data_IF_628086623814
#
_entry.id   IF_628086623814
#
_cell.length_a   1.000
_cell.length_b   1.000
_cell.length_c   1.000
_cell.angle_alpha   90.00
_cell.angle_beta   90.00
_cell.angle_gamma   90.00
#
_symmetry.space_group_name_H-M   'P 1'
#
loop_
_entity.id
_entity.type
_entity.pdbx_description
1 polymer ?
#
# COMPACT_ATOMS: atom_id res chain seq x y z
N UNK A 1 11.18 61.49 -0.96
CA UNK A 1 11.02 60.75 -1.69
C UNK A 1 11.12 59.37 -1.68
N UNK A 2 10.73 58.51 -1.83
CA UNK A 2 11.00 56.83 -1.50
C UNK A 2 12.06 56.40 0.00
N UNK A 3 11.22 56.22 0.47
CA UNK A 3 10.61 55.02 1.46
C UNK A 3 10.62 53.78 0.96
N UNK A 4 11.03 52.95 1.83
CA UNK A 4 10.92 51.41 1.90
C UNK A 4 11.45 51.28 3.33
N UNK A 5 9.55 50.88 4.13
CA UNK A 5 9.84 50.24 4.88
C UNK A 5 9.54 48.61 4.80
N UNK A 6 10.78 47.98 5.68
CA UNK A 6 9.94 46.89 7.00
C UNK A 6 8.47 46.33 6.45
N UNK A 7 9.41 44.90 6.52
CA UNK A 7 8.80 43.75 7.95
C UNK A 7 9.88 42.68 7.82
N UNK A 8 9.82 42.41 9.05
CA UNK A 8 10.74 40.95 9.59
C UNK A 8 9.26 40.49 10.19
N UNK A 9 8.84 39.23 9.66
CA UNK A 9 7.47 39.06 10.01
C UNK A 9 7.99 37.57 10.90
N UNK A 10 8.89 37.64 11.93
CA UNK A 10 8.89 36.62 13.04
C UNK A 10 7.46 35.86 13.65
N UNK A 11 7.10 34.98 13.59
CA UNK A 11 6.50 34.41 14.78
C UNK A 11 7.09 33.45 15.08
N UNK A 12 7.44 33.04 16.51
CA UNK A 12 7.59 32.13 17.52
C UNK A 12 6.62 32.59 18.27
N UNK A 13 5.74 31.40 18.30
CA UNK A 13 4.70 30.96 19.19
C UNK A 13 5.13 29.65 19.61
N UNK A 14 5.53 29.29 20.96
CA UNK A 14 6.71 28.45 21.03
C UNK A 14 5.61 27.29 21.20
N UNK A 15 6.32 25.60 21.28
CA UNK A 15 6.00 24.44 21.96
C UNK A 15 7.60 23.80 21.83
N UNK A 16 7.79 23.00 22.35
CA UNK A 16 8.65 22.42 23.15
C UNK A 16 10.00 22.20 22.03
N UNK A 17 11.03 22.45 22.27
CA UNK A 17 12.72 21.65 21.62
C UNK A 17 12.01 20.44 21.26
N UNK A 18 12.23 19.64 20.07
CA UNK A 18 12.73 18.67 20.02
C UNK A 18 13.79 19.20 18.61
N UNK A 19 14.71 18.64 19.14
CA UNK A 19 15.56 18.70 17.90
C UNK A 19 15.78 17.88 16.73
N UNK A 20 14.49 17.85 15.73
CA UNK A 20 14.65 16.96 14.57
C UNK A 20 15.79 17.37 13.97
N UNK A 21 16.74 16.21 13.87
CA UNK A 21 18.13 15.96 12.57
C UNK A 21 16.89 15.37 11.87
N UNK A 22 16.76 16.18 10.10
CA UNK A 22 16.75 15.68 9.19
C UNK A 22 18.00 14.82 8.74
N UNK A 23 17.63 13.85 8.49
CA UNK A 23 18.74 12.89 7.44
C UNK A 23 19.49 14.02 6.32
N UNK A 24 20.49 14.00 6.22
CA UNK A 24 21.12 14.70 5.11
C UNK A 24 20.78 14.14 3.78
N UNK A 25 20.79 14.68 2.90
CA UNK A 25 21.28 14.27 1.25
C UNK A 25 21.85 12.46 1.30
N UNK A 26 22.64 12.77 1.69
CA UNK A 26 23.52 11.08 2.10
C UNK A 26 23.47 10.38 2.44
N UNK A 27 22.84 10.43 3.57
CA UNK A 27 22.17 9.78 4.46
C UNK A 27 21.04 8.62 4.66
N UNK A 28 20.27 9.38 3.33
CA UNK A 28 19.03 8.98 3.19
C UNK A 28 19.55 7.89 1.72
N UNK A 29 20.09 8.54 1.14
CA UNK A 29 20.83 8.18 -0.06
C UNK A 29 21.40 6.62 0.22
N UNK A 30 22.15 6.99 1.15
CA UNK A 30 23.04 5.33 1.86
C UNK A 30 21.78 4.39 2.19
N UNK A 31 21.09 4.97 2.80
CA UNK A 31 19.80 3.97 3.63
C UNK A 31 18.94 3.07 2.64
N UNK A 32 18.24 3.60 1.04
CA UNK A 32 18.25 3.43 0.00
C UNK A 32 18.87 2.73 -0.59
N UNK A 33 20.13 2.97 -0.99
CA UNK A 33 20.84 1.65 -1.62
C UNK A 33 21.61 1.24 -0.48
N UNK A 34 21.44 0.94 0.63
CA UNK A 34 21.55 -0.54 0.81
C UNK A 34 20.45 -1.35 1.25
N UNK A 35 19.21 -0.36 1.82
CA UNK A 35 17.95 -1.31 1.98
C UNK A 35 18.02 -1.99 0.13
N UNK A 36 18.19 -1.56 -0.56
CA UNK A 36 18.09 -2.74 -1.88
C UNK A 36 19.28 -3.43 -2.00
N UNK A 37 20.02 -3.08 -1.48
CA UNK A 37 21.44 -4.20 -1.44
C UNK A 37 21.19 -5.57 -0.62
N UNK A 38 20.65 -5.28 0.60
CA UNK A 38 20.51 -5.96 1.39
C UNK A 38 18.74 -6.72 1.32
N UNK A 39 17.83 -6.18 -0.07
CA UNK A 39 16.95 -6.40 0.00
C UNK A 39 17.18 -7.64 -1.35
N UNK A 40 17.03 -8.95 -1.30
CA UNK A 40 16.90 -9.60 -2.49
C UNK A 40 16.03 -9.99 -3.26
N UNK A 41 15.79 -9.09 -4.63
CA UNK A 41 14.12 -9.36 -5.12
C UNK A 41 14.18 -10.64 -5.75
N UNK A 42 12.76 -10.81 -5.79
CA UNK A 42 12.22 -12.03 -6.07
C UNK A 42 12.66 -12.02 -7.95
N UNK A 43 13.21 -12.54 -8.30
CA UNK A 43 13.70 -12.74 -10.23
C UNK A 43 12.42 -14.00 -10.81
N UNK A 44 11.72 -14.53 -10.00
CA UNK A 44 11.49 -15.60 -10.57
C UNK A 44 9.75 -15.60 -11.40
N UNK A 45 9.89 -15.61 -12.57
CA UNK A 45 8.82 -15.12 -13.34
C UNK A 45 7.76 -16.02 -12.82
N UNK A 46 6.99 -15.21 -12.56
CA UNK A 46 5.31 -15.38 -11.90
C UNK A 46 4.03 -15.28 -12.67
N UNK A 47 3.59 -16.72 -12.38
CA UNK A 47 2.02 -16.72 -13.06
C UNK A 47 1.31 -16.08 -12.25
N UNK A 48 0.38 -15.38 -13.19
CA UNK A 48 -0.90 -14.69 -12.38
C UNK A 48 -2.13 -15.93 -12.54
N UNK A 49 -2.44 -16.57 -12.08
CA UNK A 49 -3.75 -17.71 -12.70
C UNK A 49 -5.05 -17.45 -11.77
N UNK A 50 -4.87 -16.19 -11.22
CA UNK A 50 -6.46 -15.97 -10.79
C UNK A 50 -7.20 -14.74 -11.26
N UNK A 51 -6.42 -13.24 -11.98
CA UNK A 51 -6.54 -11.99 -12.30
C UNK A 51 -5.90 -12.43 -13.60
N UNK A 52 -6.20 -10.65 -14.13
CA UNK A 52 -5.06 -10.12 -15.25
C UNK A 52 -3.90 -9.09 -14.90
N UNK A 53 -2.91 -9.53 -15.42
CA UNK A 53 -1.72 -8.67 -14.73
C UNK A 53 -1.62 -7.69 -15.92
N UNK A 54 -1.66 -6.25 -15.40
CA UNK A 54 -1.96 -4.80 -16.62
C UNK A 54 -0.68 -4.55 -16.05
N UNK A 55 0.42 -4.13 -17.39
CA UNK A 55 1.83 -3.60 -17.12
C UNK A 55 1.22 -2.02 -17.19
N UNK A 56 2.66 -1.40 -16.91
CA UNK A 56 2.58 0.58 -16.72
C UNK A 56 2.19 1.26 -17.79
N UNK A 57 2.18 0.41 -18.85
CA UNK A 57 1.59 0.78 -20.30
C UNK A 57 0.05 0.91 -20.61
N UNK A 58 -0.17 -0.03 -19.90
CA UNK A 58 -2.12 0.15 -19.37
C UNK A 58 -2.44 0.33 -18.59
N UNK A 59 -2.47 1.43 -18.26
CA UNK A 59 -2.85 2.29 -17.03
C UNK A 59 -4.68 1.70 -16.51
N UNK A 60 -5.17 1.46 -15.61
CA UNK A 60 -6.48 1.59 -15.16
C UNK A 60 -6.81 2.23 -15.83
N UNK A 61 -8.51 2.01 -16.13
CA UNK A 61 -9.34 2.91 -16.06
C UNK A 61 -9.74 4.08 -15.34
N UNK A 62 -10.51 5.34 -15.92
CA UNK A 62 -10.22 6.76 -14.95
C UNK A 62 -11.34 6.54 -13.97
N UNK A 63 -12.45 5.16 -13.84
CA UNK A 63 -13.07 4.73 -13.10
C UNK A 63 -12.36 3.87 -11.61
N UNK A 64 -11.94 3.00 -12.20
CA UNK A 64 -11.04 2.19 -11.78
C UNK A 64 -10.08 2.90 -10.41
N UNK A 65 -9.48 4.01 -11.45
CA UNK A 65 -8.41 4.83 -10.73
C UNK A 65 -8.90 5.70 -9.26
N UNK A 66 -10.11 6.37 -10.22
CA UNK A 66 -11.29 7.27 -8.93
C UNK A 66 -11.73 5.97 -7.89
N UNK A 67 -12.03 4.65 -7.84
CA UNK A 67 -12.49 4.17 -6.76
C UNK A 67 -11.67 3.44 -5.81
N UNK A 68 -10.27 3.60 -6.39
CA UNK A 68 -8.55 2.71 -5.80
C UNK A 68 -8.61 4.09 -4.74
N UNK A 69 -8.45 5.25 -5.38
CA UNK A 69 -8.28 6.21 -4.30
C UNK A 69 -9.27 6.43 -2.85
N UNK A 70 -10.82 6.36 -3.08
CA UNK A 70 -11.29 6.07 -2.21
C UNK A 70 -10.89 4.53 -1.09
N UNK A 71 -10.16 3.89 -1.59
CA UNK A 71 -9.61 2.77 -0.50
C UNK A 71 -8.39 3.04 -0.02
N UNK A 72 -7.78 3.58 -0.97
CA UNK A 72 -6.67 4.14 -0.32
C UNK A 72 -6.46 5.22 0.47
N UNK A 73 -7.43 5.57 1.21
CA UNK A 73 -7.60 6.39 1.84
C UNK A 73 -7.90 6.16 3.52
N UNK A 74 -8.42 4.47 2.70
CA UNK A 74 -9.02 4.27 4.35
C UNK A 74 -7.58 3.37 4.78
N UNK A 75 -6.46 2.99 3.69
CA UNK A 75 -5.16 1.98 4.02
C UNK A 75 -4.11 3.19 4.93
N UNK A 76 -4.65 4.79 4.45
CA UNK A 76 -4.20 5.75 5.16
C UNK A 76 -4.58 5.36 6.29
N UNK A 77 -5.25 5.74 6.36
CA UNK A 77 -6.23 6.64 8.06
C UNK A 77 -6.61 5.04 8.78
N UNK A 78 -5.97 3.68 8.65
CA UNK A 78 -5.91 2.98 9.30
C UNK A 78 -4.76 3.33 10.66
N UNK A 79 -4.08 3.69 9.85
CA UNK A 79 -2.17 3.92 10.96
C UNK A 79 -2.39 4.95 11.92
N UNK A 80 -4.03 5.59 11.73
CA UNK A 80 -4.55 6.38 12.86
C UNK A 80 -5.40 5.78 14.16
N UNK A 81 -4.92 6.27 15.08
CA UNK A 81 -5.81 5.42 16.14
C UNK A 81 -7.48 5.83 16.02
N UNK A 82 -7.85 6.94 15.55
CA UNK A 82 -8.67 7.38 15.31
C UNK A 82 -8.97 8.28 14.03
N UNK A 83 -10.46 8.50 13.64
CA UNK A 83 -10.42 9.22 12.23
C UNK A 83 -11.21 8.19 11.37
N UNK A 84 -12.12 8.91 9.74
CA UNK A 84 -12.60 7.88 9.52
C UNK A 84 -12.61 8.66 7.95
N UNK A 85 -13.11 8.42 6.25
CA UNK A 85 -12.83 8.79 5.43
C UNK A 85 -14.35 10.09 5.60
N UNK A 86 -14.40 11.09 4.90
CA UNK A 86 -15.53 11.82 4.66
C UNK A 86 -16.75 10.82 4.74
N UNK A 87 -17.95 10.81 5.57
CA UNK A 87 -19.31 10.24 5.56
C UNK A 87 -18.83 8.71 5.94
N UNK A 88 -18.12 8.18 6.59
CA UNK A 88 -17.71 7.01 6.67
C UNK A 88 -17.65 6.95 8.47
N UNK A 89 -17.92 6.15 9.33
CA UNK A 89 -17.55 6.01 10.90
C UNK A 89 -16.68 4.89 10.89
N UNK A 90 -15.41 5.01 11.61
CA UNK A 90 -14.99 4.28 12.21
C UNK A 90 -15.45 3.78 13.60
N UNK A 91 -15.80 2.47 13.29
CA UNK A 91 -17.20 2.03 14.52
C UNK A 91 -16.10 1.02 15.59
N UNK A 92 -14.91 0.77 15.17
CA UNK A 92 -14.02 -0.48 15.85
C UNK A 92 -12.22 -0.57 15.36
N UNK A 93 -11.81 -0.93 16.10
CA UNK A 93 -10.20 -1.13 16.01
C UNK A 93 -10.27 -3.13 16.67
N UNK A 94 -9.86 -3.62 15.38
CA UNK A 94 -9.28 -4.98 16.30
C UNK A 94 -7.67 -5.19 16.25
N UNK A 95 -7.41 -5.26 17.54
CA UNK A 95 -6.00 -5.23 17.19
C UNK A 95 -5.46 -6.57 18.39
N UNK A 96 -4.30 -7.20 17.86
CA UNK A 96 -3.48 -7.91 18.52
C UNK A 96 -2.04 -7.50 18.88
N UNK A 97 -1.70 -7.14 20.26
CA UNK A 97 -0.69 -6.52 20.38
C UNK A 97 0.54 -8.03 20.12
N UNK A 98 0.15 -8.91 20.35
CA UNK A 98 1.63 -9.66 20.63
C UNK A 98 1.94 -10.30 18.92
N UNK A 99 0.94 -10.09 18.16
CA UNK A 99 1.13 -9.93 16.48
C UNK A 99 1.91 -8.93 15.95
N UNK A 100 1.42 -7.72 16.60
CA UNK A 100 1.56 -6.66 15.75
C UNK A 100 0.03 -6.41 14.53
N UNK A 101 -0.75 -7.18 15.04
CA UNK A 101 -2.07 -7.26 13.63
C UNK A 101 -2.59 -6.28 14.73
N UNK A 102 -3.32 -5.23 13.48
CA UNK A 102 -3.72 -4.54 13.77
C UNK A 102 -5.10 -3.98 12.25
N UNK A 103 -6.87 -3.76 12.52
CA UNK A 103 -7.78 -3.81 11.61
C UNK A 103 -8.55 -2.10 12.37
N UNK A 104 -8.82 -1.84 11.38
CA UNK A 104 -9.68 -0.62 11.33
C UNK A 104 -10.86 -0.92 10.53
N UNK A 105 -12.11 -0.82 11.31
CA UNK A 105 -13.43 -1.52 10.85
C UNK A 105 -14.81 0.16 10.31
N UNK A 106 -14.92 0.07 9.34
CA UNK A 106 -15.40 1.61 8.81
C UNK A 106 -17.10 1.07 8.12
N UNK A 107 -18.08 1.91 8.60
CA UNK A 107 -19.14 1.79 8.32
C UNK A 107 -19.61 2.57 7.74
N UNK A 108 -21.05 2.92 6.40
CA UNK A 108 -21.79 4.02 6.16
C UNK A 108 -22.82 3.20 5.51
N UNK A 109 -23.89 3.27 5.64
CA UNK A 109 -25.04 2.47 5.70
C UNK A 109 -24.69 0.96 5.73
N UNK A 110 -24.92 0.01 4.41
CA UNK A 110 -24.98 -1.59 4.87
C UNK A 110 -23.36 -1.68 4.50
N UNK A 111 -22.30 -0.67 3.86
CA UNK A 111 -21.40 -1.22 3.65
C UNK A 111 -20.17 -1.25 5.02
N UNK A 112 -19.54 -2.07 4.91
CA UNK A 112 -18.06 -2.02 5.64
C UNK A 112 -16.92 -1.83 4.82
N UNK A 113 -15.77 -1.03 5.23
CA UNK A 113 -14.52 -1.66 4.92
C UNK A 113 -13.49 -1.81 6.12
N UNK A 114 -12.91 -2.73 5.84
CA UNK A 114 -12.09 -3.10 7.00
C UNK A 114 -10.48 -3.54 6.53
N UNK A 115 -9.99 -2.30 6.84
CA UNK A 115 -9.10 -1.59 6.55
C UNK A 115 -7.43 -2.62 7.38
N UNK A 116 -6.55 -3.13 6.75
CA UNK A 116 -5.40 -3.80 7.69
C UNK A 116 -4.37 -2.91 7.47
N UNK A 117 -3.56 -2.43 9.16
CA UNK A 117 -2.64 -1.53 8.85
C UNK A 117 -1.58 -2.37 8.21
N UNK A 118 -0.35 -1.49 7.32
CA UNK A 118 1.29 -1.87 7.29
C UNK A 118 2.07 -2.42 8.39
N UNK A 119 3.23 -2.73 7.67
CA UNK A 119 4.70 -2.71 8.94
C UNK A 119 5.10 -1.02 8.78
N UNK A 120 4.91 -0.64 10.24
CA UNK A 120 5.84 0.08 10.59
C UNK A 120 7.27 0.15 10.02
N UNK A 121 7.43 0.72 8.80
CA UNK A 121 8.76 0.70 8.16
C UNK A 121 10.03 1.22 9.09
N UNK A 122 10.84 0.16 9.38
CA UNK A 122 12.08 1.01 10.16
C UNK A 122 12.22 0.28 11.86
N UNK A 123 11.35 -0.71 12.02
CA UNK A 123 12.01 -1.81 12.76
C UNK A 123 12.44 -2.72 12.26
N UNK A 124 13.17 -3.85 13.06
CA UNK A 124 14.49 -5.18 12.64
C UNK A 124 12.74 -6.11 12.08
N UNK A 125 11.60 -5.99 12.92
CA UNK A 125 11.01 -6.45 12.47
C UNK A 125 9.47 -6.51 11.06
N UNK A 126 10.09 -6.04 10.35
CA UNK A 126 9.03 -5.40 9.70
C UNK A 126 9.42 -6.24 8.18
N UNK A 127 10.92 -6.75 7.88
CA UNK A 127 11.12 -7.45 6.78
C UNK A 127 11.48 -9.28 7.46
N UNK A 128 11.69 -9.13 8.58
CA UNK A 128 11.92 -10.47 9.07
C UNK A 128 10.67 -11.47 9.72
N UNK A 129 9.41 -10.24 10.16
CA UNK A 129 8.18 -11.10 10.73
C UNK A 129 7.23 -11.30 9.60
N UNK A 130 7.55 -10.48 8.83
CA UNK A 130 5.58 -9.86 8.26
C UNK A 130 6.21 -10.43 6.45
N UNK A 131 7.23 -10.76 5.73
CA UNK A 131 7.29 -10.82 4.54
C UNK A 131 8.16 -11.99 3.89
N UNK A 132 9.32 -12.43 4.93
CA UNK A 132 10.17 -13.38 4.23
C UNK A 132 10.36 -14.47 4.73
N UNK A 133 8.96 -15.47 5.24
CA UNK A 133 9.26 -16.56 6.46
C UNK A 133 8.39 -17.11 4.92
N UNK A 134 9.58 -18.01 4.45
CA UNK A 134 9.49 -19.09 3.16
C UNK A 134 8.24 -20.39 3.92
N UNK A 135 7.90 -20.55 4.96
CA UNK A 135 7.74 -21.77 5.13
C UNK A 135 6.88 -21.64 6.30
N UNK A 136 6.37 -20.92 7.04
CA UNK A 136 5.62 -20.48 8.26
C UNK A 136 4.41 -19.37 7.53
N UNK A 137 3.32 -19.89 8.55
CA UNK A 137 1.96 -18.32 8.44
C UNK A 137 2.38 -17.45 9.60
N UNK A 138 2.51 -16.24 8.89
CA UNK A 138 3.07 -15.07 9.74
C UNK A 138 1.57 -14.84 10.87
N UNK A 139 1.94 -14.25 11.85
CA UNK A 139 1.30 -14.49 13.38
C UNK A 139 0.00 -13.30 12.61
N UNK A 140 0.58 -12.42 12.08
CA UNK A 140 -0.66 -11.79 11.01
C UNK A 140 -1.43 -11.84 10.37
N UNK A 141 -1.03 -12.84 9.01
CA UNK A 141 -1.84 -13.34 8.39
C UNK A 141 -2.84 -14.85 8.97
N UNK A 142 -2.09 -15.58 10.21
CA UNK A 142 -3.05 -16.39 10.69
C UNK A 142 -3.85 -15.23 11.47
N UNK A 143 -4.11 -14.29 11.88
CA UNK A 143 -4.69 -13.05 12.98
C UNK A 143 -5.69 -12.57 11.73
N UNK A 144 -5.51 -12.17 10.22
CA UNK A 144 -6.24 -11.87 9.46
C UNK A 144 -7.70 -12.68 8.86
N UNK A 145 -6.90 -14.06 8.45
CA UNK A 145 -7.95 -15.42 8.26
C UNK A 145 -8.92 -15.67 9.30
N UNK A 146 -8.72 -15.45 10.70
CA UNK A 146 -9.59 -15.57 11.94
C UNK A 146 -10.55 -14.52 11.98
N UNK A 147 -9.88 -13.55 11.76
CA UNK A 147 -10.70 -12.25 12.25
C UNK A 147 -11.64 -12.08 11.06
N UNK A 148 -11.05 -12.03 9.91
CA UNK A 148 -11.74 -11.36 8.71
C UNK A 148 -13.50 -12.65 8.70
N UNK A 149 -13.18 -13.59 9.51
CA UNK A 149 -14.16 -15.02 9.28
C UNK A 149 -15.17 -13.99 10.72
N UNK A 150 -14.63 -13.33 11.89
CA UNK A 150 -15.58 -13.11 13.09
C UNK A 150 -15.80 -11.83 12.58
N UNK A 151 -16.01 -10.99 11.44
CA UNK A 151 -16.15 -9.60 11.24
C UNK A 151 -17.48 -10.38 10.18
N UNK A 152 -17.14 -10.87 9.00
CA UNK A 152 -17.96 -11.75 8.15
C UNK A 152 -19.32 -12.06 8.76
N UNK A 153 -19.26 -12.49 9.49
CA UNK A 153 -20.25 -13.04 10.53
C UNK A 153 -20.89 -12.13 10.99
N UNK A 154 -20.50 -10.88 11.77
CA UNK A 154 -21.04 -10.20 12.77
C UNK A 154 -21.88 -8.91 11.63
N UNK A 155 -21.03 -8.86 10.41
CA UNK A 155 -21.82 -7.73 9.36
C UNK A 155 -21.98 -8.62 8.27
N UNK A 156 -22.96 -9.67 9.12
CA UNK A 156 -23.69 -10.56 7.47
C UNK A 156 -24.83 -9.98 7.46
N UNK A 157 -25.35 -10.15 5.94
CA UNK A 157 -25.94 -9.02 4.71
C UNK A 157 -25.83 -7.69 4.81
N UNK A 158 -24.33 -7.28 4.99
CA UNK A 158 -23.60 -6.07 4.87
C UNK A 158 -22.63 -6.24 3.54
N UNK A 159 -22.31 -5.06 2.49
CA UNK A 159 -21.46 -5.37 1.18
C UNK A 159 -19.78 -5.15 2.33
N UNK A 160 -19.19 -6.26 2.25
CA UNK A 160 -17.80 -5.80 3.17
C UNK A 160 -17.13 -5.65 1.67
N UNK A 161 -15.63 -5.44 2.20
CA UNK A 161 -14.34 -4.69 1.18
C UNK A 161 -13.52 -4.47 2.14
N UNK A 162 -11.98 -5.06 1.61
CA UNK A 162 -11.07 -5.43 2.50
C UNK A 162 -9.78 -4.34 1.62
N UNK A 163 -8.77 -3.73 2.65
CA UNK A 163 -8.22 -2.58 2.04
C UNK A 163 -7.04 -2.62 2.80
N UNK A 164 -5.56 -2.39 2.12
CA UNK A 164 -4.43 -2.09 2.79
C UNK A 164 -3.25 -1.79 2.19
N UNK A 165 -2.49 -1.40 3.02
CA UNK A 165 -1.27 -1.15 2.11
C UNK A 165 0.09 -1.68 2.57
N UNK A 166 1.01 -2.15 1.56
CA UNK A 166 2.31 -3.26 2.01
C UNK A 166 1.70 -4.47 2.54
N UNK A 167 2.24 -4.78 3.49
CA UNK A 167 1.73 -6.19 4.68
C UNK A 167 0.41 -5.84 4.57
N UNK A 168 -0.38 -4.89 5.26
CA UNK A 168 -1.69 -4.62 5.29
C UNK A 168 -2.77 -5.40 4.09
N UNK A 169 -1.67 -4.77 2.88
CA UNK A 169 -2.46 -5.55 1.56
C UNK A 169 -2.53 -6.93 1.34
N UNK A 170 -1.57 -7.40 2.01
CA UNK A 170 -1.29 -9.24 2.05
C UNK A 170 -2.45 -9.36 2.94
N UNK A 171 -2.53 -8.69 3.71
CA UNK A 171 -3.63 -9.13 4.98
C UNK A 171 -5.07 -8.97 4.11
N UNK A 172 -5.28 -7.79 4.01
CA UNK A 172 -6.48 -7.69 2.93
C UNK A 172 -6.73 -8.70 2.03
N UNK A 173 -5.50 -9.26 1.00
CA UNK A 173 -5.85 -10.38 0.25
C UNK A 173 -6.63 -11.84 0.66
N UNK A 174 -5.46 -11.66 1.83
CA UNK A 174 -5.59 -13.13 3.11
C UNK A 174 -7.00 -12.79 3.43
N UNK A 175 -7.60 -12.24 4.02
CA UNK A 175 -8.97 -11.82 4.23
C UNK A 175 -10.04 -11.98 2.92
N UNK A 176 -9.78 -11.51 1.87
CA UNK A 176 -10.65 -11.35 0.57
C UNK A 176 -10.93 -13.20 0.00
N UNK A 177 -9.78 -13.95 0.19
CA UNK A 177 -10.00 -15.40 -0.50
C UNK A 177 -10.23 -16.17 0.90
N UNK A 178 -10.10 -15.81 2.02
CA UNK A 178 -11.17 -16.46 3.44
C UNK A 178 -12.40 -15.59 3.12
N UNK A 179 -12.74 -14.88 2.87
CA UNK A 179 -14.61 -14.93 3.03
C UNK A 179 -15.08 -15.00 1.74
N UNK A 180 -14.35 -14.58 0.78
CA UNK A 180 -14.83 -14.51 -0.38
C UNK A 180 -15.45 -12.79 -1.09
N UNK A 181 -15.36 -12.34 0.15
CA UNK A 181 -15.65 -10.84 -0.61
C UNK A 181 -14.50 -10.03 -0.81
N UNK A 182 -14.56 -9.10 -1.70
CA UNK A 182 -13.88 -8.18 -2.46
C UNK A 182 -12.26 -7.41 -1.71
N UNK A 183 -11.58 -7.81 -2.48
CA UNK A 183 -10.36 -6.39 -1.86
C UNK A 183 -9.48 -5.42 -2.57
N UNK A 184 -9.13 -3.91 -1.98
CA UNK A 184 -8.64 -3.42 -3.18
C UNK A 184 -6.99 -3.38 -2.33
N UNK A 185 -6.14 -3.81 -2.90
CA UNK A 185 -4.72 -3.66 -2.18
C UNK A 185 -3.86 -2.99 -2.69
N UNK A 186 -2.54 -1.93 -2.38
CA UNK A 186 -1.71 -1.45 -2.47
C UNK A 186 -0.28 -1.73 -2.10
N UNK A 187 0.47 -1.49 -3.48
CA UNK A 187 1.74 -2.28 -2.90
C UNK A 187 2.10 -3.66 -2.21
N UNK A 188 1.00 -4.45 -2.21
CA UNK A 188 1.22 -5.49 -1.35
C UNK A 188 2.09 -6.47 -1.45
N UNK A 189 2.42 -6.84 -0.24
CA UNK A 189 3.29 -8.19 0.14
C UNK A 189 3.04 -9.51 -0.13
N UNK A 190 1.62 -9.43 -1.11
CA UNK A 190 1.35 -10.92 -1.41
C UNK A 190 1.04 -11.72 -0.04
N UNK A 191 0.71 -13.25 -0.84
CA UNK A 191 0.69 -14.51 -0.10
C UNK A 191 1.86 -15.69 -0.08
N UNK A 192 2.36 -15.66 0.59
CA UNK A 192 3.49 -16.92 0.30
C UNK A 192 2.31 -18.31 0.06
N UNK A 193 3.43 -19.16 -0.39
CA UNK A 193 2.21 -20.93 -0.50
C UNK A 193 2.21 -21.14 1.32
N UNK A 194 2.68 -21.21 2.09
CA UNK A 194 1.95 -21.41 3.32
C UNK A 194 0.78 -20.60 4.02
N UNK A 195 0.35 -19.37 3.67
CA UNK A 195 -0.60 -18.98 3.72
C UNK A 195 -1.93 -18.73 3.33
N UNK A 196 -1.44 -19.19 1.46
CA UNK A 196 -2.62 -19.82 0.96
C UNK A 196 -3.12 -21.74 1.25
N UNK A 197 -2.49 -22.00 1.49
CA UNK A 197 -2.44 -23.47 2.00
C UNK A 197 -3.16 -23.53 3.53
N UNK A 198 -3.07 -22.66 4.80
CA UNK A 198 -4.13 -22.15 5.48
C UNK A 198 -5.44 -21.93 5.11
N UNK A 199 -5.42 -20.88 4.23
CA UNK A 199 -6.93 -20.42 3.93
C UNK A 199 -7.59 -21.78 3.61
N UNK A 200 -7.13 -22.66 2.19
CA UNK A 200 -7.27 -23.93 2.09
C UNK A 200 -7.62 -24.82 2.86
N UNK A 201 -7.18 -24.73 3.93
CA UNK A 201 -7.41 -25.99 4.99
C UNK A 201 -8.66 -25.50 5.78
N UNK A 202 -8.91 -24.40 6.09
CA UNK A 202 -9.80 -23.38 6.72
C UNK A 202 -10.82 -23.65 5.93
N UNK A 203 -11.10 -23.26 4.56
CA UNK A 203 -12.41 -23.34 3.72
C UNK A 203 -12.42 -24.96 3.53
N UNK A 204 -11.62 -26.15 2.92
CA UNK A 204 -11.64 -27.60 3.85
C UNK A 204 -12.71 -28.13 5.48
N UNK A 205 -12.52 -27.25 6.20
CA UNK A 205 -13.11 -27.33 7.11
C UNK A 205 -14.18 -27.09 7.99
N UNK A 206 -14.55 -26.08 6.75
CA UNK A 206 -15.80 -25.36 6.36
C UNK A 206 -16.92 -26.27 5.16
N UNK A 207 -16.30 -27.44 5.06
CA UNK A 207 -16.94 -28.09 3.80
C UNK A 207 -16.87 -27.12 2.51
N UNK A 208 -15.97 -26.47 2.26
CA UNK A 208 -16.52 -25.51 1.00
C UNK A 208 -15.68 -26.11 0.13
N UNK A 209 -15.64 -26.20 -1.84
CA UNK A 209 -15.12 -26.60 -2.58
C UNK A 209 -13.80 -26.17 -2.82
N UNK A 210 -12.59 -27.29 -2.86
CA UNK A 210 -11.41 -27.14 -3.13
C UNK A 210 -11.05 -25.99 -4.28
N UNK A 211 -11.35 -25.37 -5.10
CA UNK A 211 -11.10 -24.16 -5.73
C UNK A 211 -12.21 -23.19 -5.75
N UNK A 212 -12.40 -22.79 -4.28
CA UNK A 212 -13.04 -21.57 -3.89
C UNK A 212 -11.89 -20.43 -3.45
N UNK A 213 -11.13 -20.83 -2.98
CA UNK A 213 -10.10 -20.04 -2.89
C UNK A 213 -9.82 -19.41 -4.43
N UNK A 214 -9.56 -20.09 -5.51
CA UNK A 214 -9.40 -19.64 -6.94
C UNK A 214 -10.26 -18.72 -6.97
N UNK A 215 -11.65 -18.65 -6.92
CA UNK A 215 -12.87 -17.68 -7.31
C UNK A 215 -12.93 -16.58 -5.96
N UNK A 216 -12.79 -16.81 -5.18
CA UNK A 216 -12.73 -15.67 -4.26
C UNK A 216 -10.95 -14.73 -4.44
N UNK A 217 -10.25 -15.13 -4.82
CA UNK A 217 -9.03 -14.87 -5.41
C UNK A 217 -9.03 -13.68 -6.50
N UNK A 218 -9.76 -14.40 -7.46
CA UNK A 218 -10.78 -13.31 -8.71
C UNK A 218 -10.97 -11.86 -8.21
N UNK A 219 -11.72 -11.62 -6.74
CA UNK A 219 -12.27 -10.61 -6.43
C UNK A 219 -10.77 -9.59 -5.52
N UNK A 220 -10.23 -9.84 -5.85
CA UNK A 220 -9.03 -8.89 -6.02
C UNK A 220 -8.70 -7.99 -6.85
N UNK A 221 -7.84 -6.60 -6.47
CA UNK A 221 -7.67 -5.56 -6.92
C UNK A 221 -6.64 -5.29 -6.54
N UNK A 222 -5.38 -5.69 -7.12
CA UNK A 222 -3.42 -4.46 -7.10
C UNK A 222 -3.19 -3.79 -7.53
N UNK A 223 -3.44 -2.82 -6.50
CA UNK A 223 -2.51 -1.36 -7.48
C UNK A 223 -1.24 -1.35 -7.03
N UNK A 224 0.29 -1.47 -7.38
CA UNK A 224 1.59 -1.40 -7.43
C UNK A 224 2.31 -0.32 -8.25
N UNK A 225 3.02 -0.01 -7.10
CA UNK A 225 3.54 1.02 -8.36
C UNK A 225 5.10 0.51 -8.86
N UNK A 226 5.28 1.05 -10.28
CA UNK A 226 6.49 0.45 -10.55
C UNK A 226 7.95 0.80 -9.79
N UNK A 227 9.06 -0.34 -9.64
CA UNK A 227 9.85 -0.31 -8.95
C UNK A 227 9.93 0.15 -7.18
N UNK A 228 8.83 -0.56 -7.32
CA UNK A 228 8.72 -0.25 -5.54
C UNK A 228 9.29 -1.75 -4.70
N UNK A 229 9.77 -1.55 -3.83
CA UNK A 229 10.62 -2.61 -3.31
C UNK A 229 9.84 -3.71 -2.95
N UNK A 230 8.63 -3.83 -2.37
CA UNK A 230 7.91 -5.18 -1.91
C UNK A 230 7.21 -5.54 -3.18
N UNK A 231 6.57 -5.21 -4.31
CA UNK A 231 6.09 -5.75 -5.21
C UNK A 231 6.46 -5.90 -6.76
N UNK A 232 7.55 -4.88 -7.26
CA UNK A 232 8.31 -4.63 -8.28
C UNK A 232 9.34 -4.37 -8.26
N UNK A 233 10.20 -5.05 -7.35
CA UNK A 233 11.70 -4.25 -7.13
C UNK A 233 12.84 -4.59 -8.54
N UNK A 234 12.18 -5.79 -9.05
CA UNK A 234 13.10 -6.40 -10.24
C UNK A 234 12.32 -5.83 -11.72
N UNK A 235 11.70 -4.77 -11.56
CA UNK A 235 10.55 -4.19 -12.89
C UNK A 235 10.11 -5.59 -13.67
N UNK A 236 9.91 -6.56 -13.49
CA UNK A 236 9.05 -7.70 -14.26
C UNK A 236 7.74 -7.71 -14.13
N UNK A 237 7.04 -6.91 -13.14
CA UNK A 237 5.54 -6.37 -13.22
C UNK A 237 5.00 -8.01 -13.32
N UNK A 238 5.74 -9.06 -12.53
CA UNK A 238 4.72 -10.41 -13.07
C UNK A 238 4.18 -11.04 -11.76
N UNK A 239 3.33 -10.16 -10.92
CA UNK A 239 2.76 -10.65 -9.77
C UNK A 239 3.62 -11.27 -8.68
N UNK A 240 4.90 -11.41 -8.81
CA UNK A 240 6.11 -12.07 -7.87
C UNK A 240 6.23 -10.54 -6.12
N UNK A 241 6.53 -10.48 -5.55
CA UNK A 241 6.75 -9.53 -4.52
C UNK A 241 7.82 -10.36 -3.50
N UNK A 242 8.29 -9.36 -2.84
CA UNK A 242 9.72 -9.46 -1.72
C UNK A 242 9.29 -11.20 -0.89
N UNK A 243 10.03 -11.97 -1.13
CA UNK A 243 9.87 -13.30 -0.59
C UNK A 243 9.93 -14.60 -1.62
N UNK A 244 10.54 -16.07 -1.60
CA UNK A 244 10.64 -16.15 -2.49
C UNK A 244 9.06 -17.61 -2.98
N UNK A 245 8.86 -17.01 -2.09
CA UNK A 245 7.38 -18.03 -2.86
C UNK A 245 6.24 -16.81 -2.68
N UNK A 246 6.09 -15.55 -2.23
CA UNK A 246 4.98 -14.53 -2.14
C UNK A 246 4.97 -13.98 -3.73
N UNK A 247 4.00 -13.73 -3.64
CA UNK A 247 3.10 -13.33 -5.26
C UNK A 247 1.69 -12.88 -4.35
N UNK A 248 0.99 -11.56 -5.31
CA UNK A 248 -0.40 -11.25 -5.49
C UNK A 248 -1.06 -12.49 -6.40
N UNK A 249 -2.16 -11.95 -6.55
CA UNK A 249 -3.78 -12.28 -6.96
C UNK A 249 -4.67 -11.63 -7.22
N UNK A 250 -5.55 -12.10 -7.84
CA UNK A 250 -6.48 -11.29 -8.56
C UNK A 250 -6.09 -10.26 -9.82
N UNK A 251 -6.93 -9.12 -10.43
CA UNK A 251 -6.49 -8.39 -11.11
C UNK A 251 -4.71 -7.54 -10.28
N UNK A 252 -4.04 -7.25 -11.17
CA UNK A 252 -2.82 -6.45 -10.68
C UNK A 252 -2.79 -5.50 -11.99
N UNK A 253 -2.58 -4.04 -11.25
CA UNK A 253 -1.92 -2.97 -12.00
C UNK A 253 -0.96 -3.01 -11.96
N UNK A 254 -0.07 -2.40 -12.46
CA UNK A 254 1.30 -1.82 -12.47
C UNK A 254 1.05 -0.22 -12.51
N UNK A 255 1.77 1.03 -12.09
CA UNK A 255 1.10 2.50 -12.27
C UNK A 255 2.95 2.68 -12.45
N UNK A 256 2.58 3.92 -13.08
CA UNK A 256 3.76 4.58 -13.66
C UNK A 256 4.64 5.09 -12.19
N UNK A 257 5.54 5.36 -12.25
CA UNK A 257 6.50 6.03 -11.38
C UNK A 257 7.25 6.90 -12.07
N UNK A 258 6.91 7.64 -13.19
CA UNK A 258 7.49 8.59 -14.08
C UNK A 258 6.93 9.99 -13.57
N UNK A 259 5.90 10.20 -12.95
CA UNK A 259 5.18 11.29 -12.24
C UNK A 259 5.69 11.90 -10.73
N UNK A 260 5.82 10.35 -10.14
CA UNK A 260 6.94 11.02 -9.20
C UNK A 260 8.10 11.93 -9.03
N UNK A 261 7.77 12.72 -8.72
CA UNK A 261 8.75 13.70 -8.50
C UNK A 261 9.19 13.83 -7.15
N UNK A 262 9.96 13.35 -6.67
CA UNK A 262 10.21 13.62 -5.21
C UNK A 262 11.11 14.84 -5.00
N UNK A 263 11.11 15.63 -3.89
CA UNK A 263 11.97 16.86 -4.30
C UNK A 263 13.44 16.56 -3.78
N UNK A 264 14.44 16.79 -4.66
CA UNK A 264 15.97 17.12 -5.35
C UNK A 264 16.52 15.93 -4.56
N UNK A 265 15.81 14.78 -4.01
CA UNK A 265 16.89 13.34 -3.13
C UNK A 265 16.03 12.53 -2.71
N UNK A 266 16.71 10.64 -3.45
CA UNK A 266 16.23 10.23 -3.13
C UNK A 266 14.68 9.33 -3.50
N UNK A 267 15.03 8.99 -5.51
CA UNK A 267 14.15 8.28 -6.23
C UNK A 267 14.94 6.66 -6.11
N UNK A 268 13.79 5.72 -5.02
CA UNK A 268 14.85 4.63 -4.81
C UNK A 268 13.40 3.92 -4.30
N UNK A 269 13.57 2.37 -4.55
CA UNK A 269 12.13 1.13 -3.75
C UNK A 269 11.46 1.52 -2.88
N UNK A 270 12.28 2.03 -1.43
CA UNK A 270 11.78 2.66 -0.64
C UNK A 270 11.19 3.60 -0.56
N UNK A 271 11.58 4.69 -1.32
CA UNK A 271 10.46 5.55 -1.49
C UNK A 271 9.28 5.93 -2.12
N UNK A 272 9.60 4.89 -3.16
CA UNK A 272 8.20 4.35 -3.76
C UNK A 272 7.36 3.96 -3.38
N UNK A 273 7.74 2.97 -2.40
CA UNK A 273 6.67 2.25 -0.99
C UNK A 273 5.24 3.08 -0.83
N UNK A 274 6.07 4.41 -0.70
CA UNK A 274 4.81 5.06 0.04
C UNK A 274 3.85 5.40 -0.45
N UNK A 275 2.55 5.37 0.11
CA UNK A 275 1.19 5.98 -0.58
C UNK A 275 1.06 7.09 -1.00
N UNK A 276 1.90 8.27 -1.34
CA UNK A 276 2.24 9.46 -1.72
C UNK A 276 2.03 8.92 -2.99
N UNK A 277 3.40 8.41 -3.67
CA UNK A 277 3.65 8.53 -5.42
C UNK A 277 2.51 7.90 -5.54
N UNK A 278 2.01 6.61 -4.91
CA UNK A 278 0.63 5.98 -5.62
C UNK A 278 -0.53 6.45 -5.67
N UNK A 279 -0.65 7.36 -4.80
CA UNK A 279 -1.76 8.32 -4.59
C UNK A 279 -1.99 9.71 -5.64
N UNK A 280 -0.43 10.02 -5.84
CA UNK A 280 -0.43 10.72 -6.90
C UNK A 280 -0.71 10.50 -7.88
N UNK A 281 -0.10 9.30 -8.68
CA UNK A 281 -0.78 8.44 -9.87
C UNK A 281 -2.12 8.50 -10.15
N UNK A 282 -2.66 7.87 -9.06
CA UNK A 282 -3.84 7.18 -9.12
C UNK A 282 -4.92 8.77 -9.83
N UNK A 283 -4.52 9.25 -8.66
CA UNK A 283 -5.24 10.85 -9.12
C UNK A 283 -5.13 11.51 -10.72
N UNK A 284 -4.04 11.75 -11.20
CA UNK A 284 -3.58 11.58 -12.62
C UNK A 284 -4.80 10.70 -13.72
N UNK A 285 -4.06 9.18 -12.87
CA UNK A 285 -5.00 8.65 -14.13
C UNK A 285 -6.47 8.55 -13.91
N UNK A 286 -7.06 9.17 -12.47
CA UNK A 286 -8.64 9.67 -12.34
C UNK A 286 -8.91 10.45 -13.30
N UNK A 287 -8.11 11.66 -14.00
CA UNK A 287 -8.53 13.09 -15.09
C UNK A 287 -9.00 12.53 -16.13
N UNK A 288 -10.22 12.83 -16.61
CA UNK A 288 -10.96 12.59 -17.93
C UNK A 288 -9.73 13.56 -18.94
N UNK A 289 -9.45 14.24 -18.58
CA UNK A 289 -8.60 15.66 -19.42
C UNK A 289 -7.12 14.70 -19.88
N UNK A 290 -6.39 13.79 -19.20
CA UNK A 290 -5.35 13.07 -19.57
C UNK A 290 -5.45 11.80 -20.55
N UNK A 291 -6.97 11.34 -20.93
CA UNK A 291 -6.91 10.52 -21.62
C UNK A 291 -7.42 10.76 -22.89
N UNK A 292 -6.74 10.01 -23.92
CA UNK A 292 -6.86 9.91 -25.46
C UNK A 292 -8.60 10.23 -25.45
N UNK A 293 -9.71 9.30 -25.12
CA UNK A 293 -10.82 9.79 -25.57
C UNK A 293 -11.57 9.74 -23.72
N UNK A 294 -11.06 11.19 -23.65
CA UNK A 294 -12.09 12.21 -22.67
C UNK A 294 -13.38 11.46 -21.97
N UNK A 295 -13.88 10.61 -22.83
CA UNK A 295 -15.36 10.36 -22.51
C UNK A 295 -15.28 8.94 -21.94
N UNK A 296 -14.47 8.19 -22.19
CA UNK A 296 -14.38 7.00 -21.81
C UNK A 296 -13.72 6.52 -20.73
N UNK A 297 -14.64 6.29 -19.14
CA UNK A 297 -14.57 6.15 -17.80
C UNK A 297 -13.83 4.91 -17.79
N UNK A 298 -14.41 3.42 -18.54
CA UNK A 298 -14.58 2.55 -18.31
C UNK A 298 -13.19 1.44 -18.91
N UNK A 299 -13.02 1.77 -20.18
CA UNK A 299 -11.93 0.76 -20.64
C UNK A 299 -10.38 1.32 -20.07
N UNK A 300 -9.71 0.40 -19.92
CA UNK A 300 -8.66 -0.23 -19.68
C UNK A 300 -7.48 0.22 -21.01
N UNK A 301 -7.54 -0.11 -22.67
CA UNK A 301 -7.34 0.78 -23.54
C UNK A 301 -7.09 2.38 -23.93
N UNK A 302 -7.68 2.99 -22.83
CA UNK A 302 -7.56 4.52 -22.93
C UNK A 302 -6.61 5.19 -22.31
N UNK A 303 -5.79 4.97 -23.68
CA UNK A 303 -4.29 5.87 -23.60
C UNK A 303 -4.17 6.84 -22.78
N UNK A 304 -3.07 7.51 -22.44
CA UNK A 304 -2.57 8.66 -21.47
C UNK A 304 -2.28 9.34 -23.09
N UNK A 305 -2.91 10.82 -23.06
CA UNK A 305 -2.65 11.78 -23.80
C UNK A 305 -1.29 12.59 -23.45
N UNK A 306 -0.32 12.32 -24.04
CA UNK A 306 0.97 12.85 -24.06
C UNK A 306 0.92 13.89 -23.84
N UNK A 307 0.07 14.56 -24.70
CA UNK A 307 0.23 16.50 -24.83
C UNK A 307 -0.40 16.96 -23.80
N UNK A 308 -1.57 16.34 -23.13
CA UNK A 308 -1.78 17.23 -22.26
C UNK A 308 -1.48 16.72 -20.82
N UNK A 309 -0.90 15.66 -20.89
CA UNK A 309 0.12 14.88 -19.61
C UNK A 309 0.90 15.65 -19.32
N UNK A 310 1.74 16.76 -20.38
CA UNK A 310 2.71 17.46 -20.23
C UNK A 310 2.31 18.78 -19.36
N UNK A 311 1.06 19.03 -18.92
CA UNK A 311 0.56 20.42 -18.25
C UNK A 311 0.16 19.73 -16.73
N UNK A 312 0.15 18.41 -16.83
CA UNK A 312 -0.25 17.93 -15.52
C UNK A 312 0.83 19.02 -14.19
N UNK A 313 0.29 19.80 -13.25
CA UNK A 313 1.11 19.88 -12.05
C UNK A 313 0.65 19.46 -11.47
N UNK A 314 1.01 18.24 -10.51
CA UNK A 314 1.24 17.88 -9.20
C UNK A 314 0.95 19.38 -8.13
N UNK A 315 -0.39 18.99 -7.24
CA UNK A 315 -0.89 20.27 -6.09
C UNK A 315 -1.21 19.67 -4.61
N UNK A 316 -0.81 18.83 -4.48
CA UNK A 316 -0.29 17.73 -3.54
C UNK A 316 0.82 18.64 -2.68
N UNK A 317 0.70 18.40 -1.42
CA UNK A 317 2.09 19.27 -0.52
C UNK A 317 3.01 17.41 -0.05
N UNK A 318 2.96 17.22 -1.27
CA UNK A 318 4.07 15.71 -0.97
C UNK A 318 5.12 16.13 -0.22
N UNK A 319 5.48 17.40 -0.09
CA UNK A 319 6.93 17.92 0.47
C UNK A 319 6.48 17.82 2.24
N UNK A 320 5.72 17.72 3.28
CA UNK A 320 5.49 17.94 4.34
C UNK A 320 5.52 16.64 4.90
N UNK A 321 4.80 15.71 4.05
CA UNK A 321 4.18 14.76 4.31
C UNK A 321 5.82 13.62 4.76
N UNK A 322 5.93 13.46 3.50
CA UNK A 322 7.36 12.85 2.81
C UNK A 322 8.49 13.43 4.43
N UNK A 323 8.43 14.42 4.19
CA UNK A 323 9.55 14.88 5.39
C UNK A 323 9.48 14.64 6.80
N UNK A 324 7.99 14.80 6.90
CA UNK A 324 7.64 14.62 8.60
C UNK A 324 8.41 13.06 8.89
N UNK A 325 8.05 11.99 7.67
CA UNK A 325 8.05 10.24 7.59
C UNK A 325 9.75 10.02 7.34
N UNK A 326 10.22 10.75 6.64
CA UNK A 326 11.79 11.05 6.37
C UNK A 326 12.52 11.05 7.53
N UNK A 327 12.23 11.93 8.42
CA UNK A 327 12.42 12.52 9.31
C UNK A 327 12.16 11.81 10.72
N UNK A 328 11.01 11.32 10.57
CA UNK A 328 10.73 10.12 11.87
C UNK A 328 11.47 8.50 11.56
N UNK A 329 11.29 8.52 10.26
CA UNK A 329 12.08 7.18 10.34
C UNK A 329 13.56 7.32 10.86
N UNK A 330 14.46 8.29 10.23
CA UNK A 330 15.37 8.76 10.15
C UNK A 330 16.00 8.62 12.00
N UNK A 331 14.84 8.85 12.51
CA UNK A 331 15.22 9.62 14.76
C UNK A 331 14.83 8.39 14.61
N UNK A 332 13.94 7.41 14.41
CA UNK A 332 13.20 6.85 15.57
C UNK A 332 13.31 4.92 14.98
N UNK A 333 13.90 4.97 13.41
CA UNK A 333 14.06 3.69 13.29
C UNK A 333 15.35 3.20 12.50
N UNK A 334 15.98 4.02 11.57
CA UNK A 334 17.37 3.74 11.38
C UNK A 334 18.28 3.40 12.54
N UNK A 335 18.15 3.69 13.86
CA UNK A 335 19.10 3.58 14.63
C UNK A 335 18.83 1.72 15.11
N UNK A 336 17.73 1.38 15.39
CA UNK A 336 17.16 0.02 15.43
C UNK A 336 17.27 -0.88 14.47
N UNK A 337 17.51 -0.39 13.27
CA UNK A 337 17.60 -0.82 11.91
C UNK A 337 18.85 -0.81 11.84
N UNK A 338 20.03 -0.16 11.76
CA UNK A 338 21.73 -0.26 12.53
C UNK A 338 21.77 -1.46 13.74
N UNK A 339 21.39 -1.41 14.43
CA UNK A 339 21.85 -1.87 15.99
C UNK A 339 21.41 -3.75 15.35
N UNK A 340 20.33 -4.12 14.72
CA UNK A 340 19.79 -5.27 13.99
C UNK A 340 21.09 -6.18 13.11
N UNK A 341 21.39 -4.93 12.36
CA UNK A 341 22.39 -5.51 11.30
C UNK A 341 23.77 -5.26 11.98
N UNK A 342 23.83 -4.96 13.01
CA UNK A 342 25.49 -5.13 13.80
C UNK A 342 26.45 -3.92 13.10
N UNK A 343 25.93 -2.58 13.28
CA UNK A 343 26.57 -1.70 12.59
C UNK A 343 26.47 -0.36 13.42
#
# INVERSE_FOLDING_TARGET
>A
MKLKYTLAGTICLGLASTQSFALTTDEANSVGAYIEAVLVPNYTNTANSTGTTYKTHQPPSINQSADALKYLEFAEVVHTTNGAPQGWNRVENVVDYDSGFYAGIYTKSNKVVVAFRGSELGTSDWVTNGIMVQDMVPAQYAMAIEKSQDIKNRYSGYQIHYTGHSLGGGLATAAAITTGDPATAFDAAGLANAVLEEIKLVHSNQGKPSKQWNTNASQVTNYNLEGEFVSDLDYQQDADTLGPTSKQYGDIHYLSADRFTPLFIVNNGLTRHFTTPLKEELMFLSQPIYRVNTSDYTSIDNDINSFTAMFYVDWTDDTLDILFWQTNFAINSLPSLLADLGL
#
